data_IF_084779067450
#
_entry.id   IF_084779067450
#
_cell.length_a   1.000
_cell.length_b   1.000
_cell.length_c   1.000
_cell.angle_alpha   90.00
_cell.angle_beta   90.00
_cell.angle_gamma   90.00
#
_symmetry.space_group_name_H-M   'P 1'
#
loop_
_entity.id
_entity.type
_entity.pdbx_description
1 polymer ?
#
# COMPACT_ATOMS: atom_id res chain seq x y z
N UNK A 1 -16.77 -20.86 4.80
CA UNK A 1 -15.41 -21.88 4.42
C UNK A 1 -14.46 -20.91 4.09
N UNK A 2 -13.26 -20.69 4.51
CA UNK A 2 -11.87 -20.06 4.03
C UNK A 2 -11.47 -20.42 2.93
N UNK A 3 -11.24 -20.29 1.73
CA UNK A 3 -10.97 -20.47 0.31
C UNK A 3 -9.64 -20.48 0.93
N UNK A 4 -8.34 -21.51 0.16
CA UNK A 4 -7.44 -21.90 0.18
C UNK A 4 -7.10 -21.09 -1.09
N UNK A 5 -5.58 -20.27 -1.18
CA UNK A 5 -5.61 -20.16 -2.58
C UNK A 5 -3.60 -20.16 -2.38
N UNK A 6 -2.95 -21.10 -3.69
CA UNK A 6 -1.81 -21.27 -3.58
C UNK A 6 -1.32 -20.10 -4.81
N UNK A 7 0.01 -18.86 -4.55
CA UNK A 7 0.27 -18.04 -5.07
C UNK A 7 2.03 -18.27 -5.76
N UNK A 8 2.28 -17.77 -6.64
CA UNK A 8 3.66 -17.98 -6.75
C UNK A 8 4.25 -16.47 -5.68
N UNK A 9 4.11 -15.33 -5.70
CA UNK A 9 4.80 -14.15 -5.01
C UNK A 9 3.27 -13.40 -4.38
N UNK A 10 3.27 -13.12 -2.98
CA UNK A 10 2.15 -12.60 -2.57
C UNK A 10 3.24 -11.30 -1.93
N UNK A 11 1.83 -10.22 -2.34
CA UNK A 11 2.41 -8.82 -1.90
C UNK A 11 1.51 -8.39 -1.25
N UNK A 12 1.93 -7.56 -0.07
CA UNK A 12 1.17 -7.37 1.22
C UNK A 12 0.58 -5.71 1.33
N UNK A 13 -0.01 -5.04 0.93
CA UNK A 13 -0.01 -3.65 0.67
C UNK A 13 -0.08 -3.05 -0.11
N UNK A 14 -1.13 -2.26 -0.88
CA UNK A 14 -1.31 -1.68 -1.86
C UNK A 14 -0.72 -0.50 -2.24
N UNK A 15 0.22 0.74 -1.17
CA UNK A 15 0.79 1.91 -1.28
C UNK A 15 1.39 1.70 -2.71
N UNK A 16 2.75 2.76 -2.82
CA UNK A 16 3.51 2.82 -3.62
C UNK A 16 4.18 1.61 -3.91
N UNK A 17 4.88 1.21 -2.66
CA UNK A 17 5.65 0.59 -2.45
C UNK A 17 5.37 -1.21 -3.32
N UNK A 18 4.45 -1.35 -2.65
CA UNK A 18 3.29 -3.04 -3.46
C UNK A 18 2.85 -2.84 -4.80
N UNK A 19 2.27 -1.50 -5.34
CA UNK A 19 1.97 -0.93 -6.48
C UNK A 19 3.17 -1.38 -7.43
N UNK A 20 4.39 -0.60 -6.74
CA UNK A 20 5.89 -0.93 -7.47
C UNK A 20 6.36 -2.36 -7.47
N UNK A 21 6.25 -2.78 -6.51
CA UNK A 21 6.56 -4.04 -6.71
C UNK A 21 6.09 -5.18 -7.70
N UNK A 22 4.68 -4.96 -7.51
CA UNK A 22 3.35 -5.50 -8.25
C UNK A 22 4.19 -5.43 -9.81
N UNK A 23 4.51 -4.46 -10.12
CA UNK A 23 4.94 -3.31 -11.56
C UNK A 23 5.84 -4.22 -11.81
N UNK A 24 6.68 -4.42 -10.95
CA UNK A 24 8.17 -4.86 -11.62
C UNK A 24 7.79 -6.90 -11.43
N UNK A 25 7.10 -7.50 -10.92
CA UNK A 25 7.19 -8.96 -10.59
C UNK A 25 6.27 -9.01 -11.88
N UNK A 26 4.89 -8.33 -12.13
CA UNK A 26 4.46 -8.58 -13.25
C UNK A 26 5.19 -8.77 -14.68
N UNK A 27 5.90 -7.81 -15.10
CA UNK A 27 7.07 -7.86 -16.15
C UNK A 27 8.12 -9.07 -15.78
N UNK A 28 8.17 -9.56 -14.63
CA UNK A 28 9.43 -10.91 -14.78
C UNK A 28 8.02 -12.27 -14.95
N UNK A 29 7.01 -12.04 -14.90
CA UNK A 29 6.37 -12.97 -15.31
C UNK A 29 6.09 -13.86 -14.48
N UNK A 30 6.40 -13.57 -13.16
CA UNK A 30 5.96 -13.81 -11.85
C UNK A 30 4.69 -14.64 -11.29
N UNK A 31 3.73 -13.65 -11.94
CA UNK A 31 2.31 -13.27 -11.83
C UNK A 31 1.73 -13.28 -10.16
N UNK A 32 2.37 -12.02 -9.87
CA UNK A 32 2.06 -12.06 -8.59
C UNK A 32 0.87 -11.50 -8.18
N UNK A 33 0.46 -11.58 -7.27
CA UNK A 33 -0.44 -11.09 -6.11
C UNK A 33 -0.85 -10.43 -5.40
N UNK A 34 -1.45 -9.31 -5.34
CA UNK A 34 -1.54 -8.20 -5.02
C UNK A 34 -2.72 -7.86 -4.00
N UNK A 35 -2.28 -7.58 -2.11
CA UNK A 35 -3.10 -7.21 -1.85
C UNK A 35 -3.16 -5.89 -0.98
N UNK A 36 -4.68 -5.52 -1.07
CA UNK A 36 -4.76 -4.08 -0.87
C UNK A 36 -4.55 -3.82 0.44
N UNK A 37 -5.11 -5.11 1.60
CA UNK A 37 -4.75 -4.76 3.04
C UNK A 37 -6.13 -3.70 3.15
N UNK A 38 -6.03 -3.01 5.02
CA UNK A 38 -6.86 -2.47 5.17
C UNK A 38 -7.21 -0.74 4.75
N UNK A 39 -6.15 -0.09 3.94
CA UNK A 39 -6.62 1.07 4.01
C UNK A 39 -5.82 1.10 2.24
N UNK A 40 -6.47 0.51 0.98
CA UNK A 40 -6.29 0.68 -0.43
C UNK A 40 -5.09 2.03 -0.58
N UNK A 41 -4.17 1.69 -1.34
CA UNK A 41 -3.10 3.39 -1.70
C UNK A 41 -2.24 3.85 -0.67
N UNK A 42 -2.82 3.12 0.40
CA UNK A 42 -1.63 3.11 1.46
C UNK A 42 -2.03 5.15 2.18
N UNK A 43 -0.98 5.53 2.76
CA UNK A 43 -0.94 6.91 3.23
C UNK A 43 -1.25 7.78 2.43
N UNK A 44 -0.49 7.96 0.92
CA UNK A 44 -0.73 9.26 0.31
C UNK A 44 -2.54 9.46 -0.08
N UNK A 45 -3.19 8.51 0.29
CA UNK A 45 -4.50 8.67 0.10
C UNK A 45 -5.43 9.57 0.59
N UNK A 46 -4.31 10.33 1.80
CA UNK A 46 -4.70 11.09 3.01
C UNK A 46 -4.14 12.60 2.83
N UNK A 47 -3.21 12.55 1.47
CA UNK A 47 -2.65 13.99 1.04
C UNK A 47 -2.84 14.58 -0.24
N UNK A 48 -3.17 15.58 0.00
CA UNK A 48 -4.12 16.35 -1.16
C UNK A 48 -3.05 17.24 -1.92
N UNK A 49 -1.59 17.44 -1.38
CA UNK A 49 -0.53 18.04 -2.47
C UNK A 49 0.46 17.28 -2.20
N UNK A 50 1.70 17.42 -3.29
CA UNK A 50 2.32 16.73 -3.23
C UNK A 50 3.26 16.71 -4.16
N UNK A 51 4.29 17.58 -3.99
CA UNK A 51 5.41 18.27 -4.63
C UNK A 51 6.44 17.38 -4.66
N UNK A 52 7.27 16.82 -3.95
CA UNK A 52 8.25 15.72 -3.97
C UNK A 52 8.17 14.30 -4.42
N UNK A 53 7.16 14.18 -5.39
CA UNK A 53 7.65 13.00 -5.92
C UNK A 53 7.78 12.99 -7.39
N UNK A 54 9.31 12.64 -8.09
CA UNK A 54 9.95 12.49 -8.80
C UNK A 54 9.32 12.57 -10.17
N UNK A 55 9.19 12.81 -11.32
CA UNK A 55 8.26 12.72 -12.41
C UNK A 55 6.99 13.33 -12.92
N UNK A 56 6.32 14.49 -11.65
CA UNK A 56 5.46 15.50 -11.39
C UNK A 56 6.56 16.89 -10.96
N UNK A 57 6.34 17.84 -12.36
CA UNK A 57 6.78 19.34 -12.26
C UNK A 57 5.64 20.08 -11.26
N UNK A 58 4.31 19.74 -11.52
CA UNK A 58 2.92 20.24 -10.73
C UNK A 58 2.91 19.69 -9.51
N UNK A 59 2.53 20.54 -8.65
CA UNK A 59 1.45 19.67 -7.15
C UNK A 59 0.26 18.58 -7.74
N UNK A 60 0.36 17.57 -7.38
CA UNK A 60 -0.23 16.65 -7.76
C UNK A 60 -0.86 15.87 -6.49
N UNK A 61 -2.16 15.37 -6.45
CA UNK A 61 -2.71 14.69 -5.12
C UNK A 61 -1.87 13.51 -5.30
N UNK A 62 -1.94 12.97 -3.95
CA UNK A 62 -1.94 11.75 -3.61
C UNK A 62 -2.90 10.58 -3.69
N UNK A 63 -4.65 10.99 -3.88
CA UNK A 63 -4.88 9.88 -4.40
C UNK A 63 -4.98 9.98 -6.30
N UNK A 64 -4.89 10.80 -6.57
CA UNK A 64 -4.63 10.70 -8.14
C UNK A 64 -3.47 9.99 -8.02
N UNK A 65 -2.15 10.22 -7.38
CA UNK A 65 -0.81 9.26 -7.80
C UNK A 65 -1.62 7.70 -7.82
N UNK A 66 -2.09 7.49 -6.81
CA UNK A 66 -2.48 6.17 -6.34
C UNK A 66 -3.24 5.53 -7.22
N UNK A 67 -4.19 5.97 -7.86
CA UNK A 67 -5.10 5.87 -9.00
C UNK A 67 -3.86 5.49 -9.83
N UNK A 68 -3.34 6.06 -10.88
CA UNK A 68 -2.60 6.18 -11.81
C UNK A 68 -1.77 4.62 -11.21
N UNK A 69 -0.96 4.63 -9.95
CA UNK A 69 -0.15 3.16 -9.70
C UNK A 69 -1.21 2.02 -10.26
N UNK A 70 -2.10 2.30 -9.62
CA UNK A 70 -3.37 1.23 -9.52
C UNK A 70 -3.50 0.35 -11.04
N UNK A 71 -3.92 1.49 -12.16
CA UNK A 71 -3.96 1.52 -13.14
C UNK A 71 -2.89 0.84 -14.07
N UNK A 72 -2.20 1.53 -13.66
CA UNK A 72 -0.32 0.78 -14.37
C UNK A 72 -0.69 -1.23 -13.26
N UNK A 73 -0.48 -1.40 -12.53
CA UNK A 73 -0.64 -2.49 -12.11
C UNK A 73 -1.99 -3.61 -12.89
N UNK A 74 -3.00 -2.83 -12.59
CA UNK A 74 -4.25 -3.75 -13.94
C UNK A 74 -4.02 -3.75 -15.38
N UNK A 75 -3.09 -2.52 -15.72
CA UNK A 75 -2.66 -2.96 -17.36
C UNK A 75 -1.74 -4.14 -17.36
N UNK A 76 -0.66 -4.50 -16.30
CA UNK A 76 0.21 -5.61 -16.40
C UNK A 76 -0.52 -7.15 -16.05
N UNK A 77 -1.97 -6.67 -15.99
CA UNK A 77 -2.58 -8.08 -15.53
C UNK A 77 -2.29 -8.70 -13.89
N UNK A 78 -1.65 -7.87 -12.87
CA UNK A 78 -1.76 -8.56 -11.81
C UNK A 78 -3.31 -8.43 -11.13
N UNK A 79 -3.37 -9.68 -10.67
CA UNK A 79 -4.24 -9.76 -9.80
C UNK A 79 -4.55 -9.09 -8.14
N UNK A 80 -5.41 -8.02 -8.58
CA UNK A 80 -5.71 -7.24 -7.10
C UNK A 80 -6.84 -7.86 -6.13
N UNK A 81 -6.32 -7.71 -4.84
CA UNK A 81 -7.68 -8.94 -3.96
C UNK A 81 -7.72 -7.62 -2.78
N UNK A 82 -9.14 -7.86 -2.61
CA UNK A 82 -9.44 -6.75 -1.05
C UNK A 82 -8.81 -7.63 0.10
N UNK A 83 -8.24 -8.05 0.64
CA UNK A 83 -8.18 -8.82 1.79
C UNK A 83 -6.92 -8.14 2.31
N UNK A 84 -7.56 -8.51 3.77
CA UNK A 84 -6.19 -8.16 4.78
C UNK A 84 -5.37 -9.00 5.48
N UNK A 85 -4.14 -9.73 5.63
CA UNK A 85 -3.62 -10.46 5.99
C UNK A 85 -2.99 -10.52 7.89
N UNK A 86 -3.98 -11.01 8.35
CA UNK A 86 -3.85 -11.45 10.34
C UNK A 86 -2.39 -12.01 10.92
N UNK A 87 -1.73 -13.22 10.04
CA UNK A 87 -0.78 -13.84 10.32
C UNK A 87 -0.31 -14.58 9.34
N UNK A 88 1.47 -14.57 9.25
CA UNK A 88 1.88 -15.19 7.85
C UNK A 88 3.09 -16.53 8.96
N UNK A 89 3.11 -17.45 8.81
CA UNK A 89 4.14 -18.69 9.15
C UNK A 89 4.86 -18.23 8.15
N UNK A 90 6.38 -17.85 8.53
CA UNK A 90 7.31 -17.95 7.71
C UNK A 90 8.51 -19.83 7.91
N UNK A 91 8.01 -20.09 8.89
CA UNK A 91 8.36 -21.44 9.74
C UNK A 91 8.59 -22.78 8.39
N UNK A 92 7.28 -22.43 7.68
CA UNK A 92 6.93 -23.46 6.73
C UNK A 92 6.88 -23.29 5.21
N UNK A 93 7.57 -23.91 4.24
CA UNK A 93 7.16 -23.97 2.92
C UNK A 93 6.27 -24.33 2.22
N UNK A 94 5.26 -24.08 1.25
CA UNK A 94 5.14 -22.72 0.97
C UNK A 94 4.84 -21.84 1.93
N UNK A 95 5.25 -20.71 2.22
CA UNK A 95 4.88 -19.79 3.19
C UNK A 95 3.53 -19.34 3.59
N UNK A 96 2.86 -19.54 4.30
CA UNK A 96 1.06 -19.40 5.00
C UNK A 96 0.86 -18.27 5.26
N UNK A 97 0.06 -17.61 4.59
CA UNK A 97 -0.42 -16.11 4.93
C UNK A 97 -1.88 -16.41 5.11
N UNK A 98 -2.78 -15.95 6.33
CA UNK A 98 -4.02 -16.16 6.99
C UNK A 98 -4.62 -14.66 6.40
N UNK A 99 -5.45 -14.26 5.84
CA UNK A 99 -5.98 -13.37 5.42
C UNK A 99 -7.73 -13.16 5.89
N UNK A 100 -8.50 -11.80 5.78
CA UNK A 100 -9.96 -12.28 6.31
C UNK A 100 -10.58 -12.95 5.17
N UNK A 101 -10.39 -13.23 4.51
CA UNK A 101 -11.42 -14.03 3.38
C UNK A 101 -10.72 -15.07 3.23
N UNK A 102 -9.34 -15.21 2.68
CA UNK A 102 -8.66 -16.68 2.31
C UNK A 102 -7.73 -17.03 3.61
N UNK A 103 -6.64 -18.19 3.14
CA UNK A 103 -5.49 -18.66 3.28
C UNK A 103 -4.43 -19.20 2.34
N UNK A 104 -3.80 -18.15 2.46
CA UNK A 104 -2.84 -17.82 1.05
C UNK A 104 -1.17 -19.03 0.96
N UNK A 105 -1.04 -19.88 0.35
CA UNK A 105 0.47 -20.80 0.08
C UNK A 105 1.06 -19.92 -0.52
N UNK A 106 2.37 -18.88 -0.53
CA UNK A 106 2.87 -18.78 -1.07
C UNK A 106 4.72 -19.14 -1.05
N UNK A 107 5.26 -18.92 -2.91
CA UNK A 107 6.42 -19.34 -2.91
C UNK A 107 7.31 -18.21 -2.47
N UNK A 108 7.36 -16.96 -2.73
CA UNK A 108 7.70 -15.68 -1.94
C UNK A 108 6.99 -15.08 -1.63
N UNK A 109 7.05 -13.94 -1.02
CA UNK A 109 6.32 -12.93 0.10
C UNK A 109 7.27 -11.81 -0.06
N UNK A 110 6.45 -10.42 -0.10
CA UNK A 110 7.00 -9.36 -0.30
C UNK A 110 5.93 -8.53 0.36
N UNK A 111 6.39 -7.85 1.38
CA UNK A 111 5.82 -7.29 2.52
C UNK A 111 6.37 -6.04 2.71
N UNK A 112 5.12 -4.97 2.07
CA UNK A 112 4.67 -3.59 1.79
C UNK A 112 3.73 -2.86 2.57
N UNK A 113 3.19 -3.48 4.04
CA UNK A 113 2.13 -3.08 4.96
C UNK A 113 1.44 -1.72 5.32
N UNK A 114 3.22 -0.95 5.03
CA UNK A 114 3.49 0.56 5.73
C UNK A 114 3.57 0.86 7.07
N UNK A 115 2.87 1.63 7.17
CA UNK A 115 3.14 2.47 8.52
C UNK A 115 2.21 3.29 8.60
N UNK A 116 1.75 3.74 9.90
CA UNK A 116 0.74 4.91 10.39
C UNK A 116 1.06 5.56 11.38
N UNK A 117 1.43 7.10 11.23
CA UNK A 117 1.37 7.81 12.21
C UNK A 117 0.54 7.63 13.06
N UNK A 118 1.42 7.91 14.55
CA UNK A 118 0.90 7.57 15.82
C UNK A 118 -0.04 8.91 16.21
N UNK A 119 -1.16 9.15 16.59
CA UNK A 119 -1.46 10.15 16.83
C UNK A 119 -1.56 10.71 18.38
N UNK A 120 -1.79 12.00 19.22
CA UNK A 120 -2.21 12.19 20.09
C UNK A 120 -3.44 11.96 20.80
N UNK A 121 -4.36 11.93 19.71
CA UNK A 121 -6.22 11.47 19.50
C UNK A 121 -6.92 12.48 20.89
N UNK A 122 -6.43 14.03 20.26
CA UNK A 122 -6.70 14.88 21.04
C UNK A 122 -7.58 15.71 20.11
N UNK A 123 -9.01 16.17 20.37
CA UNK A 123 -9.98 16.87 19.34
C UNK A 123 -9.68 17.62 18.70
N UNK A 124 -8.88 18.56 18.80
CA UNK A 124 -7.85 19.85 18.22
C UNK A 124 -7.14 19.02 17.26
N UNK A 125 -6.56 18.37 17.42
CA UNK A 125 -5.11 17.77 16.41
C UNK A 125 -6.33 17.11 15.10
N UNK A 126 -7.36 16.87 15.15
CA UNK A 126 -8.16 16.48 13.96
C UNK A 126 -8.41 17.78 12.92
N UNK A 127 -8.80 18.64 14.09
CA UNK A 127 -9.21 20.33 13.78
C UNK A 127 -8.47 21.26 12.55
N UNK A 128 -7.32 20.68 13.27
CA UNK A 128 -6.05 21.84 12.47
C UNK A 128 -4.94 20.53 11.39
N UNK A 129 -5.12 19.28 11.59
CA UNK A 129 -4.42 18.34 10.21
C UNK A 129 -4.85 18.90 9.00
N UNK A 130 -3.84 19.73 8.41
CA UNK A 130 -3.19 20.14 7.47
C UNK A 130 -3.01 21.99 7.74
N UNK A 131 -3.40 22.27 8.81
CA UNK A 131 -3.71 23.77 8.58
C UNK A 131 -2.60 24.06 9.95
N UNK A 132 -1.60 23.29 10.63
CA UNK A 132 -0.67 23.67 11.80
C UNK A 132 -0.37 22.36 12.44
N UNK A 133 -1.08 21.18 12.11
CA UNK A 133 -0.75 19.63 12.61
C UNK A 133 -0.67 18.93 11.54
N UNK A 134 0.85 18.56 11.15
CA UNK A 134 1.21 17.63 10.48
C UNK A 134 1.92 16.82 10.80
N UNK A 135 2.16 15.33 10.01
CA UNK A 135 2.68 13.98 10.92
C UNK A 135 3.77 13.71 9.69
N UNK A 136 4.22 14.61 9.19
CA UNK A 136 5.48 13.96 8.73
C UNK A 136 6.31 16.08 7.93
N UNK A 137 7.19 16.17 8.36
CA UNK A 137 8.17 17.16 8.72
C UNK A 137 8.61 17.50 6.96
N UNK A 138 9.38 16.66 6.35
CA UNK A 138 9.70 16.77 5.26
C UNK A 138 8.26 16.98 4.18
N UNK A 139 7.67 16.82 4.51
CA UNK A 139 6.24 17.00 3.31
C UNK A 139 6.08 18.19 3.51
N UNK A 140 5.49 18.91 4.90
CA UNK A 140 4.94 19.99 5.17
C UNK A 140 5.32 21.32 5.69
N UNK A 141 6.74 21.05 6.46
CA UNK A 141 7.95 21.89 6.97
C UNK A 141 8.01 23.47 6.27
N UNK A 142 8.15 23.23 5.05
CA UNK A 142 7.68 24.33 3.98
C UNK A 142 6.60 25.38 3.84
N UNK A 143 5.25 24.75 3.95
CA UNK A 143 4.22 25.55 4.09
C UNK A 143 4.08 26.08 5.23
N UNK A 144 4.41 25.87 6.80
CA UNK A 144 4.56 26.40 8.17
C UNK A 144 5.99 27.11 8.15
N UNK A 145 6.50 27.47 7.22
CA UNK A 145 7.96 28.43 7.47
C UNK A 145 8.03 29.93 6.92
#
# INVERSE_FOLDING_TARGET
MIISRKVNVLIMGSGVAGSTAALYLARSHSNPVLLHGNQPGGQLMTTLEVENYPGFTNTVSGPWIMDQMHNQVKKFEVEVIDDHIKAVNFKTYPFEATGNKALYYANSVVICTGAQAKWLNIPSETTFRGYGVSSCATCDGFFFS
#
